data_IF_948964310624
#
_entry.id   IF_948964310624
#
_cell.length_a   1.000
_cell.length_b   1.000
_cell.length_c   1.000
_cell.angle_alpha   90.00
_cell.angle_beta   90.00
_cell.angle_gamma   90.00
#
_symmetry.space_group_name_H-M   'P 1'
#
loop_
_entity.id
_entity.type
_entity.pdbx_description
1 polymer ?
#
# COMPACT_ATOMS: atom_id res chain seq x y z
N UNK A 1 4.98 -0.88 -11.76
CA UNK A 1 4.56 -1.76 -10.71
C UNK A 1 2.93 -1.97 -9.70
N UNK A 2 2.75 -3.21 -9.50
CA UNK A 2 1.31 -3.09 -9.29
C UNK A 2 0.96 -4.00 -7.91
N UNK A 3 0.26 -3.46 -6.99
CA UNK A 3 0.32 -4.48 -5.73
C UNK A 3 -1.37 -4.92 -5.98
N UNK A 4 -1.95 -5.99 -5.72
CA UNK A 4 -3.41 -6.57 -5.23
C UNK A 4 -3.39 -6.52 -4.14
N UNK A 5 -4.68 -5.48 -3.46
CA UNK A 5 -4.81 -5.45 -1.94
C UNK A 5 -6.26 -5.60 -1.99
N UNK A 6 -6.18 -6.86 -1.32
CA UNK A 6 -7.84 -8.04 -0.76
C UNK A 6 -8.42 -7.20 0.74
N UNK A 7 -9.08 -6.14 0.53
CA UNK A 7 -10.15 -5.51 1.31
C UNK A 7 -10.69 -6.26 2.00
N UNK A 8 -11.17 -6.73 3.78
CA UNK A 8 -12.57 -6.74 4.20
C UNK A 8 -12.79 -5.98 5.21
N UNK A 9 -14.22 -6.37 5.24
CA UNK A 9 -15.06 -5.36 6.03
C UNK A 9 -14.54 -5.16 7.52
N UNK A 10 -14.66 -3.58 7.67
CA UNK A 10 -14.35 -3.53 9.41
C UNK A 10 -13.00 -2.45 9.04
N UNK A 11 -12.74 -1.70 10.38
CA UNK A 11 -11.83 -0.89 10.35
C UNK A 11 -10.60 -1.53 11.04
N UNK A 12 -9.06 -0.85 10.18
CA UNK A 12 -8.06 -1.12 10.90
C UNK A 12 -7.00 -0.69 9.82
N UNK A 13 -5.35 -1.23 10.57
CA UNK A 13 -4.70 -0.84 9.71
C UNK A 13 -3.80 -2.03 9.61
N UNK A 14 -2.63 -2.07 8.45
CA UNK A 14 -1.78 -3.01 7.84
C UNK A 14 -0.60 -2.21 7.44
N UNK A 15 0.41 -2.76 7.42
CA UNK A 15 1.70 -2.46 6.43
C UNK A 15 2.21 -3.27 5.56
N UNK A 16 3.00 -2.89 4.51
CA UNK A 16 3.17 -3.72 3.91
C UNK A 16 4.65 -3.11 3.29
N UNK A 17 5.84 -3.79 3.66
CA UNK A 17 6.93 -3.63 3.10
C UNK A 17 7.52 -4.51 1.58
N UNK A 18 8.08 -3.14 1.15
CA UNK A 18 8.39 -3.15 -0.06
C UNK A 18 10.18 -3.09 -0.60
N UNK A 19 10.72 -4.43 -0.79
CA UNK A 19 12.51 -4.58 -0.68
C UNK A 19 13.12 -4.91 -1.88
N UNK A 20 13.86 -5.29 -1.95
CA UNK A 20 14.34 -6.02 -3.39
C UNK A 20 14.43 -7.44 -3.04
N UNK A 21 13.66 -8.12 -2.12
CA UNK A 21 14.02 -9.37 -1.71
C UNK A 21 15.26 -10.06 -1.41
N UNK A 22 15.83 -8.89 -0.42
CA UNK A 22 18.05 -9.26 0.09
C UNK A 22 17.52 -9.35 1.18
N UNK A 23 18.09 -10.12 1.85
CA UNK A 23 17.93 -10.39 3.74
C UNK A 23 17.84 -9.52 4.46
N UNK A 24 18.90 -7.95 3.91
CA UNK A 24 19.28 -7.23 4.93
C UNK A 24 18.81 -5.51 4.48
N UNK A 25 18.01 -5.74 3.19
CA UNK A 25 17.59 -4.86 3.02
C UNK A 25 17.46 -3.88 3.36
N UNK A 26 16.16 -4.27 4.71
CA UNK A 26 15.48 -3.20 5.71
C UNK A 26 16.16 -2.94 6.56
N UNK A 27 17.37 -3.56 6.62
CA UNK A 27 18.67 -2.81 7.84
C UNK A 27 18.92 -1.48 7.46
N UNK A 28 19.46 -1.42 6.44
CA UNK A 28 20.35 -0.46 5.68
C UNK A 28 19.13 0.41 5.41
N UNK A 29 17.42 0.48 5.46
CA UNK A 29 16.90 1.15 4.87
C UNK A 29 16.26 1.54 3.53
N UNK A 30 16.68 0.23 2.94
CA UNK A 30 16.74 0.10 1.56
C UNK A 30 15.19 -0.82 1.12
N UNK A 31 14.12 -0.21 2.04
CA UNK A 31 12.81 -0.42 1.56
C UNK A 31 11.98 0.65 1.73
N UNK A 32 10.70 0.46 1.34
CA UNK A 32 9.33 1.50 1.19
C UNK A 32 8.90 0.63 2.07
N UNK A 33 8.20 1.36 3.07
CA UNK A 33 7.29 0.89 3.78
C UNK A 33 6.27 1.42 3.44
N UNK A 34 4.22 1.09 3.18
CA UNK A 34 3.37 1.27 2.99
C UNK A 34 2.33 1.19 4.20
N UNK A 35 1.54 2.20 4.94
CA UNK A 35 0.09 1.68 5.53
C UNK A 35 -0.84 2.02 5.06
N UNK A 36 -1.62 0.93 4.79
CA UNK A 36 -2.94 0.92 4.57
C UNK A 36 -3.80 0.92 5.72
N UNK A 37 -4.79 2.31 5.88
CA UNK A 37 -5.60 2.46 7.34
C UNK A 37 -7.27 2.48 6.70
N UNK A 38 -8.14 1.46 7.11
CA UNK A 38 -9.32 1.11 6.72
C UNK A 38 -10.60 1.76 7.91
N UNK A 39 -11.45 3.11 7.59
CA UNK A 39 -12.05 3.34 8.31
C UNK A 39 -13.33 4.14 7.33
N UNK A 40 -14.67 3.48 7.91
CA UNK A 40 -15.55 4.40 7.49
C UNK A 40 -15.90 4.32 5.69
N UNK A 41 -15.43 2.96 5.47
CA UNK A 41 -15.52 2.66 4.18
C UNK A 41 -14.67 3.53 2.85
N UNK A 42 -13.53 4.28 3.58
CA UNK A 42 -12.39 4.57 2.91
C UNK A 42 -11.36 3.96 3.35
N UNK A 43 -10.37 3.74 2.49
CA UNK A 43 -8.90 3.10 2.56
C UNK A 43 -7.92 4.16 2.31
N UNK A 44 -7.26 4.53 2.90
CA UNK A 44 -5.98 6.09 3.26
C UNK A 44 -4.52 5.00 2.88
N UNK A 45 -4.19 5.19 1.71
CA UNK A 45 -2.39 4.51 1.30
C UNK A 45 -1.53 5.29 1.36
N UNK A 46 -0.66 5.53 2.41
CA UNK A 46 0.63 6.54 2.83
C UNK A 46 1.74 5.45 2.54
N UNK A 47 2.82 6.19 2.00
CA UNK A 47 4.44 5.92 1.97
C UNK A 47 4.88 6.46 3.28
N UNK A 48 5.46 5.45 4.32
CA UNK A 48 5.66 6.19 5.39
C UNK A 48 7.22 6.13 5.32
N UNK A 49 8.06 5.31 4.92
CA UNK A 49 9.34 5.24 4.82
C UNK A 49 9.79 4.77 2.91
N UNK A 50 10.23 5.86 2.39
CA UNK A 50 10.76 5.82 0.75
C UNK A 50 12.38 5.51 1.19
N UNK A 51 12.58 4.49 0.85
CA UNK A 51 14.21 3.88 1.39
C UNK A 51 14.16 2.80 -0.11
N UNK A 52 13.20 2.72 -1.11
CA UNK A 52 13.48 1.76 -2.48
C UNK A 52 12.98 2.46 -3.37
N UNK A 53 14.31 2.59 -4.48
CA UNK A 53 13.63 3.25 -5.79
C UNK A 53 12.45 2.80 -6.75
N UNK A 54 12.60 1.46 -6.04
CA UNK A 54 11.31 1.06 -7.40
C UNK A 54 10.03 0.88 -6.07
N UNK A 55 9.48 1.79 -6.69
CA UNK A 55 7.54 1.70 -5.69
C UNK A 55 6.57 1.51 -6.94
N UNK A 56 5.22 0.94 -5.57
CA UNK A 56 4.68 0.53 -6.39
C UNK A 56 3.41 1.97 -7.21
N UNK A 57 3.37 2.01 -8.56
CA UNK A 57 2.82 3.13 -8.78
C UNK A 57 1.32 2.90 -8.91
N UNK A 58 0.68 1.78 -8.92
CA UNK A 58 -0.30 1.28 -9.29
C UNK A 58 -0.82 0.27 -7.74
N UNK A 59 -1.92 0.40 -7.67
CA UNK A 59 -2.75 -0.44 -6.55
C UNK A 59 -4.12 -1.39 -7.17
N UNK A 60 -4.54 -2.10 -7.34
CA UNK A 60 -5.96 -2.72 -7.32
C UNK A 60 -6.37 -3.63 -6.27
N UNK A 61 -7.21 -2.53 -5.63
CA UNK A 61 -7.86 -3.13 -4.50
C UNK A 61 -9.33 -3.70 -4.87
N UNK A 62 -9.45 -4.75 -4.00
CA UNK A 62 -10.77 -5.56 -4.12
C UNK A 62 -11.34 -5.22 -2.98
N UNK A 63 -12.83 -5.56 -3.03
CA UNK A 63 -13.19 -5.38 -2.12
C UNK A 63 -14.77 -5.69 -2.23
N UNK A 64 -15.66 -6.89 -1.11
CA UNK A 64 -16.90 -6.32 -1.55
C UNK A 64 -17.45 -6.94 -3.17
N UNK A 65 -16.78 -7.89 -3.35
CA UNK A 65 -16.64 -7.82 -5.27
C UNK A 65 -16.70 -6.91 -6.30
N UNK A 66 -16.11 -6.10 -5.56
CA UNK A 66 -15.74 -5.13 -6.47
C UNK A 66 -13.79 -4.92 -6.74
N UNK A 67 -13.58 -4.13 -7.61
CA UNK A 67 -12.23 -4.32 -7.93
C UNK A 67 -12.29 -2.86 -8.88
N UNK A 68 -11.40 -2.04 -7.95
CA UNK A 68 -10.30 -0.72 -8.25
C UNK A 68 -9.21 -0.71 -8.64
N UNK A 69 -8.73 0.46 -10.13
CA UNK A 69 -7.17 0.14 -10.04
C UNK A 69 -7.17 1.93 -9.81
N UNK A 70 -6.29 2.35 -8.63
CA UNK A 70 -6.10 3.82 -8.08
C UNK A 70 -4.28 4.07 -8.94
N UNK A 71 -4.02 4.98 -9.50
CA UNK A 71 -2.52 5.06 -9.24
C UNK A 71 -2.07 6.30 -7.90
N UNK A 72 -0.98 5.88 -7.53
CA UNK A 72 -0.32 6.52 -6.29
C UNK A 72 1.09 7.09 -6.62
N UNK A 73 1.62 8.22 -6.47
CA UNK A 73 2.35 9.19 -6.93
C UNK A 73 3.42 9.37 -5.48
N UNK A 74 3.33 8.43 -4.29
CA UNK A 74 3.90 8.53 -2.97
C UNK A 74 3.23 9.87 -2.10
N UNK A 75 2.11 10.52 -2.33
CA UNK A 75 1.46 11.24 -1.40
C UNK A 75 0.37 10.25 -0.99
N UNK A 76 -0.32 10.56 0.12
CA UNK A 76 -1.58 9.60 0.65
C UNK A 76 -2.37 9.72 -0.14
N UNK A 77 -2.75 8.51 -0.33
CA UNK A 77 -3.97 8.59 -1.45
C UNK A 77 -5.33 8.22 -0.27
N UNK A 78 -6.64 8.29 -0.73
CA UNK A 78 -7.48 8.31 -0.35
C UNK A 78 -8.45 7.66 -1.20
N UNK A 79 -9.07 6.35 -1.39
CA UNK A 79 -10.14 5.65 -1.85
C UNK A 79 -11.30 5.36 -1.19
N UNK A 80 -12.30 5.76 -2.28
CA UNK A 80 -13.94 5.24 -1.14
C UNK A 80 -14.50 4.00 -1.82
N UNK A 81 -14.47 3.06 -1.03
CA UNK A 81 -14.42 1.69 -0.85
C UNK A 81 -16.15 1.57 -1.16
#
# INVERSE_FOLDING_TARGET
>A
DLLVLDVYPGDGSYVNYQDNGEDFAYRDGAYNLYRFTQSGGKLTIELIHDGYEKKYRQFVIRSGGREQTVSFTGEALKVKL
#
